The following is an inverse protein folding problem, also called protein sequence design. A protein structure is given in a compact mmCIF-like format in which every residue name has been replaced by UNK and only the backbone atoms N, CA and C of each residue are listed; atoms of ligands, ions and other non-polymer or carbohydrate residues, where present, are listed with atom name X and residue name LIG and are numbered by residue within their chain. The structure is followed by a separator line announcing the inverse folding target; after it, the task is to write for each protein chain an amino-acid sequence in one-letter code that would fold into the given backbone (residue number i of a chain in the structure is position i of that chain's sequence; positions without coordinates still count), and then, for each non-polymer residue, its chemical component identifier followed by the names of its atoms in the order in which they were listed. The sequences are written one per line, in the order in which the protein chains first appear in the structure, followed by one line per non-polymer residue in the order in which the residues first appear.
data_IF_629996737192
#
_entry.id   IF_629996737192
#
_cell.length_a   1.000
_cell.length_b   1.000
_cell.length_c   1.000
_cell.angle_alpha   90.00
_cell.angle_beta   90.00
_cell.angle_gamma   90.00
#
_symmetry.space_group_name_H-M   'P 1'
#
loop_
_entity.id
_entity.type
_entity.pdbx_description
1 polymer ?
#
# COMPACT_ATOMS: atom_id res chain seq x y z
N UNK A 1 1.82 13.22 10.98
CA UNK A 1 1.69 11.90 10.23
C UNK A 1 2.50 11.65 8.99
N UNK A 2 3.79 10.79 8.86
CA UNK A 2 3.95 10.51 7.41
C UNK A 2 3.06 9.67 6.94
N UNK A 3 2.76 10.45 5.28
CA UNK A 3 2.17 9.38 4.77
C UNK A 3 2.59 9.20 3.47
N UNK A 4 1.83 8.83 2.79
CA UNK A 4 2.57 8.56 1.26
C UNK A 4 1.46 9.28 0.10
N UNK A 5 1.33 9.68 -0.57
CA UNK A 5 0.78 10.26 -1.88
C UNK A 5 1.23 9.31 -2.93
N UNK A 6 0.10 9.42 -3.76
CA UNK A 6 0.23 9.35 -5.56
C UNK A 6 0.30 10.21 -6.22
N UNK A 7 1.12 10.45 -6.74
CA UNK A 7 1.22 12.08 -7.58
C UNK A 7 1.72 11.13 -9.49
N UNK A 8 0.60 12.17 -9.95
CA UNK A 8 0.60 11.76 -11.22
C UNK A 8 1.89 12.67 -11.94
N UNK A 9 2.94 12.48 -12.83
CA UNK A 9 4.15 13.53 -12.86
C UNK A 9 4.10 13.30 -14.46
N UNK A 10 4.40 13.83 -15.18
CA UNK A 10 5.39 14.51 -15.87
C UNK A 10 6.89 14.98 -16.18
N UNK A 11 7.85 14.48 -17.13
CA UNK A 11 9.50 14.71 -16.94
C UNK A 11 9.78 15.22 -18.84
N UNK A 12 10.85 15.71 -19.02
CA UNK A 12 10.97 15.51 -20.23
C UNK A 12 10.95 13.98 -20.89
N UNK A 13 11.15 13.55 -20.40
CA UNK A 13 11.16 12.13 -20.79
C UNK A 13 10.31 10.95 -20.44
N UNK A 14 9.25 11.17 -19.53
CA UNK A 14 7.89 9.97 -19.37
C UNK A 14 7.33 10.99 -18.50
N UNK A 15 5.72 9.77 -18.46
CA UNK A 15 4.92 10.63 -17.62
C UNK A 15 4.85 9.66 -16.86
N UNK A 16 4.20 9.40 -15.46
CA UNK A 16 4.17 7.75 -14.21
C UNK A 16 3.35 8.37 -13.09
N UNK A 17 3.46 7.56 -12.64
CA UNK A 17 2.88 7.78 -11.15
C UNK A 17 4.00 7.36 -10.28
N UNK A 18 4.45 8.39 -9.20
CA UNK A 18 5.26 8.31 -8.20
C UNK A 18 4.34 8.26 -6.67
N UNK A 19 5.12 7.80 -5.72
CA UNK A 19 5.09 7.92 -4.41
C UNK A 19 5.69 8.62 -3.70
N UNK A 20 5.27 9.55 -2.90
CA UNK A 20 5.79 10.57 -2.37
C UNK A 20 5.51 10.78 -1.13
N UNK A 21 6.50 10.75 -0.24
CA UNK A 21 6.70 10.77 1.08
C UNK A 21 6.47 11.80 1.58
N UNK A 22 5.06 12.25 2.81
CA UNK A 22 5.13 13.82 3.38
C UNK A 22 4.49 13.87 4.43
N UNK A 23 5.10 14.88 5.69
CA UNK A 23 4.16 14.74 6.89
C UNK A 23 2.80 15.75 7.09
N UNK A 24 2.57 16.58 5.38
CA UNK A 24 1.93 17.39 4.94
C UNK A 24 0.53 16.57 4.79
N UNK A 25 -0.91 17.34 4.68
CA UNK A 25 -2.01 17.09 3.94
C UNK A 25 -1.96 16.64 2.49
N UNK A 26 -1.11 17.40 1.65
CA UNK A 26 -0.56 17.62 0.36
C UNK A 26 1.19 17.75 0.44
N UNK A 27 1.56 16.74 -0.72
CA UNK A 27 3.14 16.75 -1.14
C UNK A 27 3.70 18.28 -1.34
N UNK A 28 4.86 18.95 -0.74
CA UNK A 28 5.08 20.17 -1.02
C UNK A 28 5.72 20.45 -2.57
N UNK A 29 6.23 21.39 -3.64
CA UNK A 29 6.89 21.59 -4.36
C UNK A 29 8.42 20.87 -3.74
N UNK A 30 8.90 21.08 -2.65
CA UNK A 30 10.05 20.93 -2.52
C UNK A 30 10.57 19.13 -2.51
N UNK A 31 9.12 18.70 -1.85
CA UNK A 31 9.18 17.17 -1.96
C UNK A 31 8.87 16.07 -3.17
N UNK A 32 8.02 16.53 -3.59
CA UNK A 32 7.92 16.45 -4.92
C UNK A 32 9.26 16.86 -6.32
N UNK A 33 9.84 17.28 -6.01
CA UNK A 33 11.52 17.82 -6.52
C UNK A 33 12.26 16.58 -6.23
N UNK A 34 11.98 16.28 -5.04
CA UNK A 34 13.56 15.18 -4.25
C UNK A 34 12.70 14.21 -4.86
N UNK A 35 11.25 13.37 -4.89
CA UNK A 35 11.35 11.95 -5.38
C UNK A 35 11.14 11.91 -6.64
N UNK A 36 10.73 12.92 -7.54
CA UNK A 36 10.63 12.91 -9.14
C UNK A 36 12.11 14.07 -9.27
N UNK A 37 12.73 13.55 -9.86
CA UNK A 37 13.89 14.52 -10.86
C UNK A 37 13.53 14.71 -12.40
N UNK A 38 13.71 16.10 -12.32
CA UNK A 38 13.11 16.70 -13.16
C UNK A 38 11.77 17.20 -13.56
N UNK A 39 11.14 16.75 -12.71
CA UNK A 39 9.42 17.56 -12.58
C UNK A 39 9.33 18.52 -13.56
N UNK A 40 8.16 18.09 -14.37
CA UNK A 40 7.90 19.58 -15.33
C UNK A 40 6.31 19.92 -14.64
N UNK A 41 5.38 18.88 -14.25
CA UNK A 41 4.23 18.74 -13.86
C UNK A 41 4.02 17.80 -13.08
N UNK A 42 2.81 18.11 -11.75
CA UNK A 42 2.49 17.08 -11.26
C UNK A 42 0.68 17.28 -10.58
N UNK A 43 -0.32 15.87 -10.49
CA UNK A 43 -1.10 16.52 -9.95
C UNK A 43 -1.02 15.34 -8.88
N UNK A 44 -1.59 15.80 -7.56
CA UNK A 44 -1.61 15.19 -6.37
C UNK A 44 -2.81 14.40 -6.52
N UNK A 45 -3.23 13.07 -6.34
CA UNK A 45 -4.13 12.05 -6.24
C UNK A 45 -4.88 11.63 -5.49
N UNK A 46 -3.79 12.17 -3.90
CA UNK A 46 -4.13 12.02 -2.73
C UNK A 46 -3.46 10.66 -2.40
N UNK A 47 -4.01 10.71 -1.01
CA UNK A 47 -2.77 9.48 -0.10
C UNK A 47 -3.21 8.27 -0.65
N UNK A 48 -1.85 7.51 -0.68
CA UNK A 48 -2.23 6.04 -0.74
C UNK A 48 -2.39 5.29 -0.17
N UNK A 49 -3.71 4.51 -0.76
CA UNK A 49 -4.90 3.50 0.19
C UNK A 49 -4.16 3.03 0.79
N UNK A 50 -4.32 2.89 2.46
CA UNK A 50 -3.94 1.63 3.06
C UNK A 50 -4.99 0.68 3.23
N UNK A 51 -4.04 -0.55 3.94
CA UNK A 51 -5.10 -2.01 4.08
C UNK A 51 -4.40 -2.51 5.60
N UNK A 52 -5.60 -2.51 6.04
CA UNK A 52 -5.28 -3.92 7.20
C UNK A 52 -5.36 -5.03 6.97
N UNK A 53 -4.08 -5.94 7.33
CA UNK A 53 -4.21 -7.39 6.84
C UNK A 53 -4.42 -7.73 8.70
N UNK A 54 -5.05 -8.90 8.47
CA UNK A 54 -5.37 -9.66 10.18
C UNK A 54 -5.45 -11.20 9.96
N UNK A 55 -4.64 -11.88 10.92
CA UNK A 55 -4.56 -13.23 10.36
C UNK A 55 -3.63 -13.69 11.63
N UNK A 56 -4.17 -14.67 12.02
CA UNK A 56 -4.00 -15.85 13.40
C UNK A 56 -2.55 -16.37 12.68
N UNK A 57 -1.81 -16.79 14.29
CA UNK A 57 -0.73 -17.88 14.06
C UNK A 57 -0.60 -18.25 15.52
N UNK A 58 0.09 -19.55 15.89
CA UNK A 58 0.86 -19.87 17.04
C UNK A 58 0.64 -18.75 18.30
N UNK A 59 1.64 -17.93 17.95
CA UNK A 59 1.98 -16.73 18.67
C UNK A 59 0.56 -16.23 19.34
N UNK A 60 0.03 -16.01 18.53
CA UNK A 60 -1.32 -15.35 18.58
C UNK A 60 -1.56 -14.24 17.52
N UNK A 61 -3.11 -13.66 17.18
CA UNK A 61 -3.25 -12.96 16.63
C UNK A 61 -2.37 -11.64 16.33
N UNK A 62 -2.39 -11.44 14.69
CA UNK A 62 -1.09 -10.22 14.20
C UNK A 62 -2.09 -9.55 13.55
N UNK A 63 -1.85 -8.59 13.21
CA UNK A 63 -2.35 -6.95 12.43
C UNK A 63 -1.37 -6.16 11.73
N UNK A 64 -1.38 -5.94 10.34
CA UNK A 64 -0.26 -5.17 9.54
C UNK A 64 -1.00 -4.15 8.62
N UNK A 65 -0.95 -3.04 9.23
CA UNK A 65 -1.36 -1.91 7.90
C UNK A 65 0.01 -1.79 6.94
N UNK A 66 -0.35 -1.54 5.82
CA UNK A 66 0.23 -2.11 4.40
C UNK A 66 -0.58 -1.54 3.31
N UNK A 67 0.45 -0.95 2.37
CA UNK A 67 -0.42 -0.51 0.92
C UNK A 67 -1.09 -1.86 0.30
N UNK A 68 -1.54 -1.62 -1.05
CA UNK A 68 -2.06 -2.79 -2.24
C UNK A 68 -0.79 -3.20 -2.56
N UNK A 69 -0.17 -3.17 -2.90
CA UNK A 69 1.74 -3.53 -3.13
C UNK A 69 2.34 -4.43 -2.58
N UNK A 70 1.67 -3.92 -1.07
CA UNK A 70 2.38 -4.74 0.58
C UNK A 70 1.14 -5.71 0.72
N UNK A 71 -0.02 -5.70 0.48
CA UNK A 71 -0.87 -6.88 0.49
C UNK A 71 -1.00 -8.24 -0.27
N UNK A 72 -0.41 -7.57 -2.03
CA UNK A 72 0.23 -8.60 -2.75
C UNK A 72 1.27 -9.57 -2.09
N UNK A 73 2.28 -8.84 -1.38
CA UNK A 73 3.65 -9.09 -1.34
C UNK A 73 3.59 -9.60 -0.23
N UNK A 74 2.83 -9.57 1.30
CA UNK A 74 2.39 -10.20 2.74
C UNK A 74 1.63 -11.50 2.20
N UNK A 75 0.58 -11.12 1.42
CA UNK A 75 0.00 -11.83 1.57
C UNK A 75 0.20 -13.29 0.46
N UNK A 76 1.29 -12.97 -0.45
CA UNK A 76 1.75 -14.43 -1.02
C UNK A 76 2.61 -15.42 0.53
N UNK A 77 3.21 -14.34 0.69
CA UNK A 77 3.75 -14.95 2.25
C UNK A 77 2.81 -15.93 2.83
N UNK A 78 1.48 -15.27 3.45
CA UNK A 78 0.32 -15.61 4.54
C UNK A 78 -0.01 -16.79 4.07
N UNK A 79 -0.26 -16.84 2.84
CA UNK A 79 -0.78 -18.27 1.61
C UNK A 79 0.37 -19.60 1.79
N UNK A 80 1.36 -18.88 1.43
CA UNK A 80 2.22 -19.81 1.65
C UNK A 80 2.55 -20.21 3.20
N UNK A 81 2.57 -19.83 4.22
CA UNK A 81 2.11 -20.33 5.61
C UNK A 81 0.83 -20.75 6.16
N UNK A 82 0.01 -20.11 5.30
CA UNK A 82 -1.40 -21.19 5.22
C UNK A 82 -1.26 -22.84 5.25
N UNK A 83 -0.72 -23.01 4.08
CA UNK A 83 -0.40 -23.94 3.30
C UNK A 83 0.28 -24.95 4.42
N UNK A 84 1.22 -24.43 4.91
CA UNK A 84 1.67 -25.26 6.14
C UNK A 84 0.97 -25.20 7.36
N UNK A 85 -0.15 -24.98 7.45
CA UNK A 85 -1.06 -24.67 8.95
C UNK A 85 -0.46 -23.67 10.11
N UNK A 86 0.34 -23.00 9.37
CA UNK A 86 0.72 -21.91 10.25
C UNK A 86 0.25 -20.68 10.67
N UNK A 87 0.03 -20.18 9.86
CA UNK A 87 -1.07 -19.49 10.15
C UNK A 87 -2.94 -19.53 9.12
N UNK A 88 -3.87 -18.87 10.03
CA UNK A 88 -5.02 -18.79 9.68
C UNK A 88 -5.96 -17.91 9.85
N UNK A 89 -7.13 -17.74 9.36
CA UNK A 89 -8.05 -16.05 9.37
C UNK A 89 -7.45 -15.55 9.09
N UNK A 90 -6.95 -15.45 7.79
CA UNK A 90 -6.49 -14.22 6.75
C UNK A 90 -7.86 -13.20 6.42
N UNK A 91 -7.85 -12.05 6.97
CA UNK A 91 -8.48 -11.32 6.54
C UNK A 91 -8.19 -9.91 6.41
N UNK A 92 -8.62 -9.13 5.23
CA UNK A 92 -8.02 -7.85 4.66
C UNK A 92 -9.25 -6.39 5.11
N UNK A 93 -8.28 -5.66 5.30
CA UNK A 93 -9.74 -4.87 5.77
C UNK A 93 -9.60 -3.13 5.02
N UNK A 94 -10.36 -2.62 4.16
CA UNK A 94 -9.75 -1.07 3.48
C UNK A 94 -9.94 -0.14 4.97
N UNK A 95 -9.47 1.36 4.69
CA UNK A 95 -9.36 2.42 5.68
C UNK A 95 -10.71 2.79 6.28
N UNK A 96 -12.23 2.15 5.41
CA UNK A 96 -13.04 2.18 6.00
C UNK A 96 -14.11 0.69 7.00
N UNK A 97 -12.92 -0.45 7.12
CA UNK A 97 -13.16 -1.16 8.08
C UNK A 97 -13.85 -2.40 7.38
N UNK A 98 -14.23 -1.87 5.82
CA UNK A 98 -14.84 -3.04 4.98
C UNK A 98 -14.01 -4.18 5.27
N UNK A 99 -14.48 -5.23 4.80
CA UNK A 99 -13.50 -6.59 4.14
C UNK A 99 -13.45 -6.40 2.80
N UNK A 100 -12.17 -6.85 2.51
CA UNK A 100 -11.99 -6.67 1.14
C UNK A 100 -10.87 -7.77 1.06
N UNK A 101 -10.59 -8.49 1.81
CA UNK A 101 -9.82 -9.70 1.53
C UNK A 101 -9.67 -10.47 0.25
N UNK A 102 -10.74 -10.82 -0.79
CA UNK A 102 -11.06 -11.40 -2.12
C UNK A 102 -10.95 -10.10 -3.16
N UNK A 103 -10.66 -9.03 -2.73
CA UNK A 103 -10.19 -7.71 -3.75
C UNK A 103 -8.73 -8.23 -4.78
N UNK A 104 -8.20 -8.77 -3.23
CA UNK A 104 -6.86 -9.43 -4.30
C UNK A 104 -6.96 -10.38 -4.26
N UNK A 105 -5.93 -10.82 -5.80
CA UNK A 105 -6.09 -11.94 -6.39
C UNK A 105 -5.07 -13.07 -5.68
N UNK A 106 -3.83 -12.65 -4.94
CA UNK A 106 -3.43 -13.49 -3.67
C UNK A 106 -4.02 -14.51 -2.65
N UNK A 107 -5.00 -14.05 -2.29
CA UNK A 107 -5.94 -14.46 -1.42
C UNK A 107 -6.85 -15.88 -1.94
N UNK A 108 -7.25 -15.40 -3.59
CA UNK A 108 -7.98 -16.20 -4.47
C UNK A 108 -7.82 -17.11 -5.42
N UNK A 109 -6.52 -17.14 -5.77
CA UNK A 109 -5.90 -17.91 -6.65
C UNK A 109 -4.66 -19.36 -5.82
#
# INVERSE_FOLDING_TARGET
MFTIHLVAYTTATETGIARVGTDHNTPTPEELAADIPGLLTAVDLGREPQYTLRYEKNAGPMERTVSAAGVQKVGRVLMSLADRDEVWAIECFDERGYEVTFNFAVFTG
#
